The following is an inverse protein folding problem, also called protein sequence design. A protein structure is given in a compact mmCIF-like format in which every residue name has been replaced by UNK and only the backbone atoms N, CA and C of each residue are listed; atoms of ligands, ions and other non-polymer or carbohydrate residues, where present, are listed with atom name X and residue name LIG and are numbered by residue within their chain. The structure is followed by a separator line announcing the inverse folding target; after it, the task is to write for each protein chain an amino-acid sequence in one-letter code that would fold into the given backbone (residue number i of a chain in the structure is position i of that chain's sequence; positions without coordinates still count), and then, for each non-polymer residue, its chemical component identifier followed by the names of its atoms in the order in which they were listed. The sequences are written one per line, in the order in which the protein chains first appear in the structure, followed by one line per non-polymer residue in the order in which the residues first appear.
data_IF_472288873350
#
_entry.id   IF_472288873350
#
_cell.length_a   1.000
_cell.length_b   1.000
_cell.length_c   1.000
_cell.angle_alpha   90.00
_cell.angle_beta   90.00
_cell.angle_gamma   90.00
#
_symmetry.space_group_name_H-M   'P 1'
#
loop_
_entity.id
_entity.type
_entity.pdbx_description
1 polymer ?
#
# COMPACT_ATOMS: atom_id res chain seq x y z
N UNK A 1 -23.44 5.55 -23.20
CA UNK A 1 -23.53 4.37 -23.21
C UNK A 1 -21.83 4.09 -21.89
N UNK A 2 -21.78 4.02 -20.51
CA UNK A 2 -20.41 3.71 -19.85
C UNK A 2 -20.82 2.27 -19.12
N UNK A 3 -20.16 1.34 -19.50
CA UNK A 3 -19.72 0.21 -19.22
C UNK A 3 -18.41 -0.13 -18.70
N UNK A 4 -18.80 0.42 -17.10
CA UNK A 4 -17.67 0.05 -16.35
C UNK A 4 -18.51 -0.71 -14.89
N UNK A 5 -18.38 -1.54 -15.23
CA UNK A 5 -18.72 -2.34 -13.62
C UNK A 5 -17.23 -2.14 -13.36
N UNK A 6 -16.92 -1.30 -12.00
CA UNK A 6 -15.78 -1.34 -11.39
C UNK A 6 -16.29 -2.69 -10.37
N UNK A 7 -16.08 -3.60 -10.53
CA UNK A 7 -16.00 -4.82 -9.63
C UNK A 7 -14.73 -3.95 -8.33
N UNK A 8 -15.33 -3.72 -7.54
CA UNK A 8 -14.08 -2.87 -6.23
C UNK A 8 -13.22 -4.04 -5.83
N UNK A 9 -12.39 -4.15 -5.72
CA UNK A 9 -11.82 -5.15 -4.40
C UNK A 9 -12.66 -5.78 -3.58
N UNK A 10 -13.45 -7.31 -3.63
CA UNK A 10 -13.94 -7.73 -2.93
C UNK A 10 -13.74 -7.16 -1.24
N UNK A 11 -14.07 -6.06 -0.30
CA UNK A 11 -14.13 -5.98 0.78
C UNK A 11 -14.41 -6.55 2.04
N UNK A 12 -15.02 -8.01 2.08
CA UNK A 12 -16.03 -8.45 2.93
C UNK A 12 -14.75 -9.09 4.23
N UNK A 13 -13.74 -9.62 3.66
CA UNK A 13 -12.91 -9.84 4.85
C UNK A 13 -12.37 -8.51 5.77
N UNK A 14 -11.86 -7.41 4.89
CA UNK A 14 -11.55 -6.40 5.71
C UNK A 14 -12.73 -5.95 6.44
N UNK A 15 -13.91 -6.26 5.94
CA UNK A 15 -15.21 -5.46 7.11
C UNK A 15 -15.42 -6.65 8.34
N UNK A 16 -14.68 -7.84 8.08
CA UNK A 16 -14.74 -8.67 9.41
C UNK A 16 -13.39 -8.15 10.42
N UNK A 17 -12.71 -7.52 9.39
CA UNK A 17 -11.20 -7.52 10.69
C UNK A 17 -11.88 -5.73 11.11
N UNK A 18 -12.70 -5.50 10.85
CA UNK A 18 -13.22 -4.22 11.74
C UNK A 18 -12.46 -2.59 10.71
N UNK A 19 -13.16 -2.58 9.79
CA UNK A 19 -13.04 -1.43 8.71
C UNK A 19 -12.67 0.15 9.40
N UNK A 20 -11.39 0.09 9.56
CA UNK A 20 -11.43 1.67 9.84
C UNK A 20 -11.36 2.98 8.99
N UNK A 21 -10.79 2.52 7.85
CA UNK A 21 -10.75 3.73 6.70
C UNK A 21 -10.24 2.49 5.30
N UNK A 22 -11.03 3.13 4.32
CA UNK A 22 -11.10 2.95 3.10
C UNK A 22 -11.09 3.42 1.86
N UNK A 23 -10.29 4.36 1.02
CA UNK A 23 -9.87 5.33 -0.11
C UNK A 23 -9.70 4.40 -1.22
N UNK A 24 -10.18 4.99 -2.48
CA UNK A 24 -9.83 4.30 -3.95
C UNK A 24 -8.92 5.42 -4.47
N UNK A 25 -7.65 5.59 -4.79
CA UNK A 25 -6.93 7.06 -5.01
C UNK A 25 -6.19 6.21 -6.21
N UNK A 26 -6.06 7.84 -7.43
CA UNK A 26 -4.70 7.35 -8.16
C UNK A 26 -3.46 8.14 -7.45
N UNK A 27 -2.24 7.31 -8.36
CA UNK A 27 -1.30 7.63 -8.05
C UNK A 27 -0.28 6.96 -8.83
N UNK A 28 1.08 6.45 -8.51
CA UNK A 28 2.36 5.99 -9.13
C UNK A 28 2.89 5.09 -8.41
N UNK A 29 3.15 3.82 -9.27
CA UNK A 29 4.52 2.95 -8.58
C UNK A 29 5.54 3.40 -9.19
N UNK A 30 6.92 3.27 -7.99
CA UNK A 30 7.72 3.51 -9.07
C UNK A 30 8.82 2.33 -8.44
N UNK A 31 8.95 1.19 -9.28
CA UNK A 31 10.31 0.86 -9.07
C UNK A 31 11.77 0.88 -8.75
N UNK A 32 12.27 0.79 -8.21
CA UNK A 32 13.99 1.00 -8.19
C UNK A 32 14.94 -0.04 -7.69
N UNK A 33 16.14 -0.51 -8.69
CA UNK A 33 16.65 -1.40 -8.76
C UNK A 33 15.72 -2.85 -8.34
N UNK A 34 14.71 -2.85 -8.75
CA UNK A 34 14.00 -4.06 -8.55
C UNK A 34 14.07 -5.12 -9.08
N UNK A 35 14.41 -6.18 -8.80
CA UNK A 35 14.62 -7.41 -9.25
C UNK A 35 13.53 -8.95 -8.99
N UNK A 36 12.67 -9.55 -9.72
CA UNK A 36 12.12 -10.58 -8.80
C UNK A 36 12.49 -12.29 -10.22
N UNK A 37 11.47 -12.89 -10.09
CA UNK A 37 11.41 -14.13 -10.83
C UNK A 37 10.92 -13.16 -12.17
N UNK A 38 11.08 -13.53 -13.67
CA UNK A 38 10.66 -12.75 -14.66
C UNK A 38 10.50 -11.33 -14.76
N UNK A 39 11.14 -10.49 -13.29
CA UNK A 39 10.73 -9.32 -14.18
C UNK A 39 12.01 -8.30 -13.24
N UNK A 40 12.81 -7.51 -13.83
CA UNK A 40 14.02 -6.57 -13.64
C UNK A 40 13.25 -5.00 -14.16
N UNK A 41 14.17 -4.14 -13.16
CA UNK A 41 13.69 -3.24 -13.40
C UNK A 41 14.62 -1.91 -12.50
N UNK A 42 15.85 -1.60 -13.27
CA UNK A 42 16.42 -0.76 -12.75
C UNK A 42 15.60 0.97 -12.19
N UNK A 43 14.74 1.32 -13.04
CA UNK A 43 13.82 2.38 -12.85
C UNK A 43 12.30 2.44 -13.51
N UNK A 44 11.44 2.01 -13.03
CA UNK A 44 10.31 2.27 -14.00
C UNK A 44 9.19 2.68 -12.97
N UNK A 45 9.05 3.79 -13.76
CA UNK A 45 7.15 4.23 -13.20
C UNK A 45 5.66 4.54 -13.97
N UNK A 46 4.95 4.36 -13.03
CA UNK A 46 3.59 3.93 -13.86
C UNK A 46 2.42 4.16 -13.29
N UNK A 47 1.67 5.15 -13.84
CA UNK A 47 0.23 5.37 -13.41
C UNK A 47 -0.59 4.49 -12.49
N UNK A 48 -1.14 3.95 -11.23
CA UNK A 48 -1.91 3.27 -10.74
C UNK A 48 -2.94 3.99 -10.40
N UNK A 49 -4.34 3.30 -10.37
CA UNK A 49 -5.17 3.36 -8.83
C UNK A 49 -4.77 2.52 -7.76
N UNK A 50 -4.96 2.64 -6.63
CA UNK A 50 -5.40 2.41 -5.45
C UNK A 50 -6.45 2.17 -4.35
N UNK A 51 -6.62 0.85 -3.87
CA UNK A 51 -7.20 1.09 -2.58
C UNK A 51 -6.35 0.89 -1.31
N UNK A 52 -6.69 1.72 -0.77
CA UNK A 52 -6.16 2.12 0.89
C UNK A 52 -6.77 1.57 1.52
N UNK A 53 -6.81 0.81 2.43
CA UNK A 53 -7.55 -0.08 3.67
C UNK A 53 -6.46 -0.35 5.03
N UNK A 54 -7.05 0.26 6.04
CA UNK A 54 -7.35 0.15 7.46
C UNK A 54 -8.02 -0.41 7.85
N UNK A 55 -7.48 -1.59 8.85
CA UNK A 55 -8.51 -2.47 9.67
C UNK A 55 -7.72 -2.41 11.11
N UNK A 56 -8.65 -2.65 12.24
CA UNK A 56 -8.28 -3.13 13.33
C UNK A 56 -6.95 -4.35 13.20
N UNK A 57 -6.32 -4.38 12.43
CA UNK A 57 -5.26 -5.31 12.26
C UNK A 57 -4.66 -5.39 11.60
N UNK A 58 -4.60 -4.92 10.15
CA UNK A 58 -3.95 -4.67 9.07
C UNK A 58 -3.64 -3.28 8.52
N UNK A 59 -2.59 -2.94 7.81
CA UNK A 59 -2.34 -1.89 6.60
C UNK A 59 -2.23 -2.77 5.23
N UNK A 60 -3.07 -2.02 4.20
CA UNK A 60 -3.34 -3.22 3.40
C UNK A 60 -3.54 -1.70 2.18
N UNK A 61 -2.33 -2.37 0.96
CA UNK A 61 -2.15 -1.19 -0.15
C UNK A 61 -2.64 -2.21 -1.35
N UNK A 62 -4.02 -2.36 -1.69
CA UNK A 62 -4.47 -2.86 -3.24
C UNK A 62 -4.25 -2.56 -4.29
N UNK A 63 -3.50 -3.07 -5.33
CA UNK A 63 -3.31 -2.82 -6.40
C UNK A 63 -4.43 -3.77 -7.30
N UNK A 64 -4.35 -3.36 -8.93
CA UNK A 64 -5.37 -4.34 -9.82
C UNK A 64 -4.86 -5.64 -9.67
N UNK A 65 -3.87 -6.51 -9.17
CA UNK A 65 -3.33 -7.87 -9.45
C UNK A 65 -3.32 -7.94 -8.00
N UNK A 66 -4.12 -7.93 -7.40
CA UNK A 66 -4.01 -7.87 -5.47
C UNK A 66 -2.62 -6.70 -4.49
N UNK A 67 -2.60 -7.18 -3.48
CA UNK A 67 -1.75 -6.40 -2.62
C UNK A 67 -0.41 -6.17 -2.77
N UNK A 68 0.04 -5.13 -2.83
CA UNK A 68 1.33 -4.47 -3.12
C UNK A 68 1.52 -4.58 -1.80
N UNK A 69 1.24 -3.91 -0.81
CA UNK A 69 1.40 -4.04 1.05
C UNK A 69 0.49 -4.60 1.70
N UNK A 70 0.59 -5.56 2.04
CA UNK A 70 -0.31 -6.22 3.47
C UNK A 70 0.27 -6.58 4.36
N UNK A 71 -0.01 -6.12 5.70
CA UNK A 71 0.96 -6.04 6.81
C UNK A 71 0.47 -5.86 7.93
N UNK A 72 0.16 -7.09 8.81
CA UNK A 72 -0.66 -6.78 10.23
C UNK A 72 0.09 -5.93 11.03
N UNK A 73 -0.62 -5.43 11.57
CA UNK A 73 0.03 -4.28 12.78
C UNK A 73 1.27 -4.74 13.39
N UNK A 74 0.56 -6.13 13.67
CA UNK A 74 1.84 -6.82 14.62
C UNK A 74 3.16 -7.43 13.97
N UNK A 75 2.96 -7.32 12.66
CA UNK A 75 4.47 -7.83 12.25
C UNK A 75 4.88 -6.68 11.92
N UNK A 76 6.31 -7.37 12.74
CA UNK A 76 7.89 -6.66 12.51
C UNK A 76 7.97 -5.76 11.44
N UNK A 77 7.69 -6.42 9.95
CA UNK A 77 8.37 -5.87 8.75
C UNK A 77 7.36 -4.87 8.41
N UNK A 78 6.16 -4.67 9.17
CA UNK A 78 5.41 -3.11 9.27
C UNK A 78 6.58 -1.96 9.65
N UNK A 79 7.29 -1.98 10.43
CA UNK A 79 8.23 -0.99 10.96
C UNK A 79 9.45 -0.92 10.16
N UNK A 80 9.85 -1.67 8.96
CA UNK A 80 10.51 -1.86 7.94
C UNK A 80 9.99 -0.98 6.49
N UNK A 81 8.80 -0.60 6.41
CA UNK A 81 8.05 0.36 5.83
C UNK A 81 8.37 1.61 5.82
N UNK A 82 8.70 2.93 4.89
CA UNK A 82 8.96 4.58 5.31
C UNK A 82 8.09 4.82 4.90
N UNK A 83 6.53 4.75 5.74
CA UNK A 83 5.45 5.38 5.58
C UNK A 83 5.33 7.03 6.12
N UNK A 84 4.97 8.10 5.06
CA UNK A 84 5.39 9.79 4.91
C UNK A 84 5.41 10.41 4.31
N UNK A 85 4.84 11.72 4.43
CA UNK A 85 4.04 12.35 3.07
C UNK A 85 5.27 12.64 2.33
N UNK A 86 4.68 12.97 1.06
CA UNK A 86 5.66 13.61 -0.36
C UNK A 86 4.77 14.60 -1.03
N UNK A 87 4.79 16.00 -0.17
CA UNK A 87 3.53 16.92 -0.23
C UNK A 87 2.54 16.50 -0.16
N UNK A 88 1.77 16.68 -1.00
CA UNK A 88 -0.13 16.27 -0.69
C UNK A 88 -0.20 14.44 -0.78
N UNK A 89 1.08 13.83 -1.21
CA UNK A 89 0.77 12.53 -1.32
C UNK A 89 0.88 11.53 -0.28
N UNK A 90 0.13 10.70 0.00
CA UNK A 90 1.23 9.58 1.20
C UNK A 90 2.14 8.80 0.51
N UNK A 91 3.24 8.47 0.63
CA UNK A 91 4.32 7.61 -0.04
C UNK A 91 4.53 6.58 1.53
N UNK A 92 4.49 5.53 0.34
CA UNK A 92 4.88 3.97 1.12
C UNK A 92 6.00 3.60 0.43
N UNK A 93 7.25 3.41 0.98
CA UNK A 93 8.97 2.46 0.92
C UNK A 93 8.58 1.60 1.11
N UNK A 94 8.82 0.20 0.65
CA UNK A 94 9.22 -0.88 0.78
C UNK A 94 10.07 -1.51 0.06
N UNK A 95 11.15 -2.47 0.64
CA UNK A 95 12.22 -3.27 0.63
C UNK A 95 11.87 -4.16 0.19
N UNK A 96 11.23 -4.92 -1.43
CA UNK A 96 11.12 -6.20 -1.41
C UNK A 96 11.15 -7.29 -0.74
N UNK A 97 13.24 -7.02 -0.63
CA UNK A 97 13.48 -8.34 0.19
C UNK A 97 13.40 -8.68 1.56
N UNK A 98 12.60 -7.65 2.12
CA UNK A 98 12.00 -7.80 3.32
C UNK A 98 10.62 -8.50 3.07
N UNK A 99 9.62 -9.27 2.38
CA UNK A 99 8.66 -9.62 1.99
C UNK A 99 8.94 -10.99 0.93
N UNK A 100 9.82 -10.84 0.22
CA UNK A 100 10.39 -11.85 -0.60
C UNK A 100 11.75 -12.39 -0.68
N UNK A 101 11.93 -13.95 -0.19
CA UNK A 101 13.42 -14.20 -0.46
C UNK A 101 14.17 -13.91 -1.95
N UNK A 102 12.81 -14.13 -2.88
CA UNK A 102 13.50 -14.73 -4.67
C UNK A 102 12.89 -12.90 -4.96
N UNK A 103 12.91 -11.80 -4.14
CA UNK A 103 12.71 -10.74 -4.94
C UNK A 103 14.01 -9.20 -3.90
N UNK A 104 14.40 -8.37 -5.12
CA UNK A 104 15.13 -7.18 -4.30
C UNK A 104 14.95 -5.81 -4.91
N UNK A 105 15.11 -5.20 -4.22
CA UNK A 105 15.19 -3.77 -4.49
C UNK A 105 13.90 -2.47 -3.96
N UNK A 106 13.13 -1.76 -4.39
CA UNK A 106 12.27 -0.97 -4.09
C UNK A 106 11.47 -0.45 -4.58
N UNK A 107 9.99 -1.10 -3.97
CA UNK A 107 8.72 -0.45 -4.77
C UNK A 107 8.08 1.25 -3.81
N UNK A 108 7.92 1.91 -4.25
CA UNK A 108 7.63 3.36 -3.76
C UNK A 108 6.11 3.23 -4.44
N UNK A 109 5.24 3.68 -3.59
CA UNK A 109 3.82 3.60 -3.83
C UNK A 109 3.50 5.41 -3.20
N UNK A 110 3.09 6.14 -4.29
CA UNK A 110 2.77 7.26 -4.30
C UNK A 110 0.91 7.81 -4.33
N UNK A 111 0.07 7.65 -3.42
CA UNK A 111 -0.84 8.14 -3.29
C UNK A 111 -1.42 9.26 -2.89
N UNK A 112 -2.58 9.67 -4.16
CA UNK A 112 -3.32 10.98 -4.01
C UNK A 112 -4.64 11.13 -2.85
N UNK A 113 -4.39 10.93 -1.65
CA UNK A 113 -6.01 10.48 -0.49
C UNK A 113 -6.47 12.01 -0.63
N UNK A 114 -7.26 11.99 -0.18
CA UNK A 114 -8.25 13.24 0.30
C UNK A 114 -7.79 13.78 0.68
N UNK A 115 -7.25 13.56 2.15
CA UNK A 115 -6.47 13.81 2.96
C UNK A 115 -5.10 12.93 3.16
N UNK A 116 -4.16 12.86 3.04
CA UNK A 116 -2.79 12.24 3.07
C UNK A 116 -2.61 12.47 4.74
N UNK A 117 -2.67 13.99 5.33
CA UNK A 117 -2.01 13.50 6.18
C UNK A 117 -2.45 13.03 8.26
N UNK A 118 -3.68 12.88 7.38
CA UNK A 118 -4.73 12.37 8.20
C UNK A 118 -4.57 11.12 7.97
N UNK A 119 -4.63 10.27 6.76
CA UNK A 119 -4.59 8.98 6.96
C UNK A 119 -2.93 8.50 7.98
N UNK A 120 -2.27 9.04 7.33
CA UNK A 120 -0.45 9.11 7.70
C UNK A 120 -0.93 9.24 8.93
N UNK A 121 -1.29 10.40 9.96
CA UNK A 121 -1.67 10.21 11.84
C UNK A 121 -2.62 8.88 11.69
N UNK A 122 -3.45 8.54 11.25
CA UNK A 122 -4.01 7.15 11.64
C UNK A 122 -3.20 6.07 11.66
N UNK A 123 -2.41 5.76 10.57
CA UNK A 123 -1.39 4.99 10.32
C UNK A 123 -0.40 4.52 12.08
N UNK A 124 -0.16 5.98 11.63
CA UNK A 124 1.35 6.07 12.67
C UNK A 124 0.09 5.44 14.78
N UNK A 125 -1.16 6.19 14.37
CA UNK A 125 -1.54 5.89 15.87
C UNK A 125 -1.78 4.27 16.08
N UNK A 126 -2.39 3.79 14.65
CA UNK A 126 -2.53 2.57 15.07
C UNK A 126 -1.03 1.31 15.03
N UNK A 127 0.01 1.91 14.63
CA UNK A 127 1.45 1.51 15.08
C UNK A 127 1.72 1.56 16.29
N UNK A 128 1.32 2.78 16.84
CA UNK A 128 1.39 2.90 18.14
C UNK A 128 0.48 1.97 20.00
N UNK A 129 -0.53 1.41 19.35
CA UNK A 129 -1.36 0.62 20.06
C UNK A 129 -1.23 -1.03 19.88
N UNK A 130 0.00 -1.12 19.21
CA UNK A 130 0.13 -2.52 18.64
C UNK A 130 1.53 -3.08 19.10
N UNK A 131 2.48 -1.84 19.00
CA UNK A 131 3.69 -1.87 19.47
C UNK A 131 4.28 -2.21 21.07
#
# INVERSE_FOLDING_TARGET
MAWWRRSGPDLSEFTREGLLHQETVGGTITYRHYRAPGRSSSWAKEPRRWTLVLTQRRFTVLGPHGPVVDVPWTDHRFGTLDIRLDGEKLLIVADVSKFSADASGYVEVRAKCADSAALLGMVRSLQRHVS
#
